data_IF_485287347896
#
_entry.id   IF_485287347896
#
_cell.length_a   1.000
_cell.length_b   1.000
_cell.length_c   1.000
_cell.angle_alpha   90.00
_cell.angle_beta   90.00
_cell.angle_gamma   90.00
#
_symmetry.space_group_name_H-M   'P 1'
#
loop_
_entity.id
_entity.type
_entity.pdbx_description
1 polymer ?
#
# COMPACT_ATOMS: atom_id res chain seq x y z
N UNK A 1 -6.20 -8.06 -10.07
CA UNK A 1 -6.04 -6.60 -9.01
C UNK A 1 -4.96 -6.80 -8.88
N UNK A 2 -4.15 -8.17 -7.64
CA UNK A 2 -3.51 -8.81 -7.07
C UNK A 2 -2.04 -8.02 -8.04
N UNK A 3 -2.30 -8.77 -9.33
CA UNK A 3 -1.31 -7.67 -10.84
C UNK A 3 -1.01 -6.67 -10.46
N UNK A 4 -2.27 -6.06 -10.49
CA UNK A 4 -1.68 -4.09 -10.37
C UNK A 4 -1.07 -4.01 -9.56
N UNK A 5 -1.19 -4.67 -7.97
CA UNK A 5 -0.74 -4.37 -6.86
C UNK A 5 0.60 -4.57 -7.22
N UNK A 6 1.39 -5.92 -7.72
CA UNK A 6 2.54 -5.98 -7.52
C UNK A 6 3.51 -5.12 -8.64
N UNK A 7 2.87 -4.46 -10.01
CA UNK A 7 2.98 -3.15 -10.98
C UNK A 7 3.65 -2.24 -10.30
N UNK A 8 2.40 -1.73 -9.20
CA UNK A 8 2.43 -0.05 -8.33
C UNK A 8 3.83 -0.46 -7.68
N UNK A 9 4.26 -1.67 -7.16
CA UNK A 9 5.01 -1.68 -5.87
C UNK A 9 6.45 -1.69 -6.90
N UNK A 10 6.72 -2.32 -8.24
CA UNK A 10 7.35 -2.40 -8.86
C UNK A 10 7.60 -1.08 -9.46
N UNK A 11 6.87 0.08 -10.07
CA UNK A 11 6.88 1.48 -10.37
C UNK A 11 7.51 2.51 -9.31
N UNK A 12 6.74 1.82 -7.55
CA UNK A 12 7.49 2.80 -6.23
C UNK A 12 8.96 2.77 -6.73
N UNK A 13 9.92 1.57 -6.50
CA UNK A 13 10.86 1.27 -6.63
C UNK A 13 11.58 1.63 -7.19
N UNK A 14 10.98 1.83 -8.86
CA UNK A 14 11.96 2.31 -9.90
C UNK A 14 11.86 3.90 -10.05
N UNK A 15 10.84 4.72 -9.38
CA UNK A 15 11.12 6.08 -9.08
C UNK A 15 11.67 6.57 -7.95
N UNK A 16 11.60 5.74 -6.63
CA UNK A 16 12.62 5.64 -5.56
C UNK A 16 13.99 5.87 -5.83
N UNK A 17 14.51 4.72 -6.48
CA UNK A 17 16.29 4.78 -7.28
C UNK A 17 16.34 6.07 -8.35
N UNK A 18 15.54 6.39 -9.43
CA UNK A 18 15.56 7.20 -9.91
C UNK A 18 16.11 8.46 -8.62
N UNK A 19 14.98 9.09 -7.90
CA UNK A 19 15.37 10.06 -6.88
C UNK A 19 16.22 9.90 -6.31
N UNK A 20 16.99 8.70 -5.88
CA UNK A 20 18.35 8.74 -5.30
C UNK A 20 19.42 9.19 -5.93
N UNK A 21 18.94 8.36 -7.63
CA UNK A 21 20.22 8.62 -8.50
C UNK A 21 20.64 10.15 -8.86
N UNK A 22 19.51 10.96 -8.78
CA UNK A 22 19.50 12.35 -9.42
C UNK A 22 19.71 13.81 -7.80
N UNK A 23 19.77 12.78 -6.55
CA UNK A 23 19.37 13.15 -5.52
C UNK A 23 21.17 14.04 -5.51
N UNK A 24 21.26 14.69 -4.95
CA UNK A 24 22.56 15.95 -4.74
C UNK A 24 22.83 16.42 -6.05
N UNK A 25 22.36 16.44 -7.05
CA UNK A 25 22.75 17.03 -8.08
C UNK A 25 21.81 18.22 -8.36
N UNK A 26 22.26 19.28 -8.26
CA UNK A 26 21.65 20.27 -8.56
C UNK A 26 21.67 21.38 -9.95
N UNK A 27 21.38 20.46 -10.90
CA UNK A 27 20.94 20.81 -12.38
C UNK A 27 19.69 20.83 -12.41
N UNK A 28 18.89 22.43 -13.31
CA UNK A 28 17.57 22.37 -13.45
C UNK A 28 16.76 21.08 -13.49
N UNK A 29 17.49 20.12 -14.81
CA UNK A 29 17.25 18.91 -14.99
C UNK A 29 17.01 17.53 -14.10
N UNK A 30 17.88 17.70 -13.34
CA UNK A 30 17.71 16.58 -12.27
C UNK A 30 16.86 17.27 -11.46
N UNK A 31 16.58 18.52 -10.85
CA UNK A 31 15.66 19.37 -9.82
C UNK A 31 14.60 18.54 -10.50
N UNK A 32 14.13 18.70 -11.99
CA UNK A 32 12.91 18.57 -12.10
C UNK A 32 12.53 17.04 -12.24
N UNK A 33 13.14 16.34 -12.70
CA UNK A 33 13.42 14.67 -12.51
C UNK A 33 13.01 14.31 -11.53
N UNK A 34 13.27 15.04 -10.14
CA UNK A 34 13.02 14.73 -8.99
C UNK A 34 11.66 14.95 -8.34
N UNK A 35 11.19 16.02 -8.89
CA UNK A 35 9.69 17.01 -8.43
C UNK A 35 9.10 15.32 -8.97
N UNK A 36 9.46 15.16 -10.22
CA UNK A 36 8.77 13.88 -10.80
C UNK A 36 8.25 12.97 -10.11
N UNK A 37 9.52 11.86 -10.28
CA UNK A 37 9.79 10.93 -8.97
C UNK A 37 9.15 11.05 -7.66
N UNK A 38 9.16 12.30 -6.67
CA UNK A 38 8.34 12.49 -6.18
C UNK A 38 7.03 12.35 -5.76
N UNK A 39 6.20 13.29 -6.77
CA UNK A 39 5.01 13.11 -7.01
C UNK A 39 4.52 11.86 -7.40
N UNK A 40 5.06 10.75 -8.23
CA UNK A 40 4.56 9.80 -8.64
C UNK A 40 4.98 8.70 -7.63
N UNK A 41 5.92 8.68 -6.85
CA UNK A 41 6.34 7.92 -5.53
C UNK A 41 4.34 7.94 -4.89
N UNK A 42 4.56 9.67 -4.47
CA UNK A 42 3.22 9.73 -3.46
C UNK A 42 2.29 9.36 -3.80
N UNK A 43 2.24 9.42 -4.78
CA UNK A 43 0.74 9.29 -5.65
C UNK A 43 0.13 7.73 -5.84
N UNK A 44 1.36 7.11 -6.34
CA UNK A 44 1.53 5.26 -6.19
C UNK A 44 1.48 4.89 -5.24
N UNK A 45 1.85 5.59 -4.35
CA UNK A 45 1.64 4.68 -2.54
C UNK A 45 0.72 4.99 -2.16
N UNK A 46 -0.06 6.20 -2.31
CA UNK A 46 -1.31 6.98 -2.03
C UNK A 46 -2.78 5.57 -2.81
N UNK A 47 -2.29 5.47 -3.87
CA UNK A 47 -3.05 4.80 -4.80
C UNK A 47 -3.23 3.30 -4.32
N UNK A 48 -1.63 2.93 -3.98
CA UNK A 48 -1.60 1.42 -3.69
C UNK A 48 -2.19 1.17 -2.17
N UNK A 49 -2.06 2.02 -1.71
CA UNK A 49 -3.05 1.46 0.16
C UNK A 49 -4.42 1.40 -0.28
N UNK A 50 -5.15 2.55 -0.76
CA UNK A 50 -6.45 2.23 -1.42
C UNK A 50 -6.90 1.26 -2.22
N UNK A 51 -6.27 0.51 -3.27
CA UNK A 51 -5.93 -0.37 -4.33
C UNK A 51 -6.18 -1.92 -3.41
N UNK A 52 -5.25 -1.52 -2.28
CA UNK A 52 -5.13 -2.85 -1.19
C UNK A 52 -6.33 -3.06 -0.51
N UNK A 53 -6.89 -1.66 -0.42
CA UNK A 53 -7.84 -2.15 0.96
C UNK A 53 -9.79 -2.56 -0.51
N UNK A 54 -9.16 -2.64 -1.48
CA UNK A 54 -10.34 -2.74 -2.44
C UNK A 54 -10.07 -4.49 -2.76
N UNK A 55 -8.51 -4.49 -3.21
CA UNK A 55 -8.52 -6.09 -2.87
C UNK A 55 -8.72 -6.97 -1.67
N UNK A 56 -8.84 -6.81 -0.15
CA UNK A 56 -9.30 -7.12 0.80
C UNK A 56 -10.53 -6.79 0.66
N UNK A 57 -11.41 -6.10 0.37
CA UNK A 57 -12.55 -5.42 0.78
C UNK A 57 -13.89 -6.87 -0.55
N UNK A 58 -13.41 -7.31 -2.20
CA UNK A 58 -13.15 -8.00 -2.64
C UNK A 58 -13.06 -9.59 -2.24
N UNK A 59 -12.24 -9.60 -1.91
CA UNK A 59 -11.19 -11.06 -1.43
C UNK A 59 -12.22 -11.67 -0.35
N UNK A 60 -12.87 -10.58 0.65
CA UNK A 60 -13.67 -10.83 1.92
C UNK A 60 -14.94 -10.77 1.55
N UNK A 61 -15.27 -10.72 0.58
CA UNK A 61 -16.89 -10.31 -0.22
C UNK A 61 -17.82 -9.33 0.32
N UNK A 62 -17.35 -8.83 1.24
CA UNK A 62 -18.23 -7.87 2.00
C UNK A 62 -18.89 -6.74 1.30
N UNK A 63 -20.03 -6.95 1.68
CA UNK A 63 -21.27 -6.32 1.19
C UNK A 63 -21.48 -5.04 0.87
N UNK A 64 -20.74 -4.47 1.68
CA UNK A 64 -20.64 -2.63 1.05
C UNK A 64 -20.00 -2.02 0.47
N UNK A 65 -18.89 -2.90 -0.48
CA UNK A 65 -17.94 -2.60 -1.81
C UNK A 65 -19.28 -2.83 -2.87
N UNK A 66 -20.15 -3.41 -2.54
CA UNK A 66 -21.49 -2.93 -3.66
C UNK A 66 -21.91 -1.47 -3.70
N UNK A 67 -21.95 -1.18 -2.49
CA UNK A 67 -23.07 0.21 -1.66
C UNK A 67 -21.94 1.53 -2.72
N UNK A 68 -22.74 1.92 -3.82
CA UNK A 68 -21.96 2.95 -4.31
C UNK A 68 -21.82 4.44 -3.33
N UNK A 69 -22.73 4.68 -2.16
CA UNK A 69 -22.16 5.56 -1.27
C UNK A 69 -20.88 4.91 -0.70
N UNK A 70 -20.86 3.89 -0.26
CA UNK A 70 -19.69 3.73 0.84
C UNK A 70 -18.15 3.86 -0.42
N UNK A 71 -18.25 3.15 -1.53
CA UNK A 71 -17.08 3.70 -2.19
C UNK A 71 -17.09 5.22 -2.36
N UNK A 72 -18.25 6.20 -2.81
CA UNK A 72 -17.77 7.35 -2.69
C UNK A 72 -17.15 8.21 -1.58
N UNK A 73 -17.50 7.59 -0.06
CA UNK A 73 -16.85 8.23 1.27
C UNK A 73 -15.34 7.21 1.59
N UNK A 74 -15.10 6.34 1.00
CA UNK A 74 -13.63 5.86 0.58
C UNK A 74 -12.97 6.54 -0.23
N UNK A 75 -13.30 7.58 -1.57
CA UNK A 75 -12.91 7.72 -2.05
C UNK A 75 -12.01 9.49 -1.91
N UNK A 76 -13.28 9.84 -1.18
CA UNK A 76 -12.78 11.37 -0.51
C UNK A 76 -11.28 11.37 0.07
N UNK A 77 -10.90 10.38 0.90
CA UNK A 77 -9.51 10.77 1.77
C UNK A 77 -8.40 10.38 0.77
N UNK A 78 -8.53 9.65 -0.49
CA UNK A 78 -7.48 9.64 -1.71
C UNK A 78 -7.90 11.26 -2.09
N UNK A 79 -8.69 11.59 -2.62
CA UNK A 79 -9.06 12.70 -3.67
C UNK A 79 -8.10 14.14 -2.86
N UNK A 80 -8.72 13.72 -1.07
CA UNK A 80 -7.93 15.45 -0.30
C UNK A 80 -6.23 14.60 -0.69
N UNK A 81 -5.96 13.65 -0.77
CA UNK A 81 -4.71 13.10 -0.40
C UNK A 81 -4.07 13.63 -2.10
N UNK A 82 -4.36 13.65 -2.74
CA UNK A 82 -4.06 13.34 -4.31
C UNK A 82 -3.91 15.38 -4.68
N UNK A 83 -5.08 15.82 -3.72
CA UNK A 83 -5.11 17.67 -3.65
C UNK A 83 -3.93 18.26 -3.12
N UNK A 84 -3.46 17.73 -2.02
CA UNK A 84 -2.09 17.62 -0.98
C UNK A 84 -1.06 17.71 -2.07
N UNK A 85 -0.41 16.56 -2.47
CA UNK A 85 0.30 16.28 -3.42
C UNK A 85 0.71 17.62 -4.63
N UNK A 86 -0.58 17.64 -5.43
CA UNK A 86 -0.52 18.75 -5.89
C UNK A 86 -0.60 19.94 -5.75
N UNK A 87 -1.00 20.63 -4.34
CA UNK A 87 -0.56 21.85 -4.35
C UNK A 87 0.57 21.60 -3.32
N UNK A 88 1.71 20.98 -2.83
CA UNK A 88 2.84 20.29 -2.46
C UNK A 88 3.76 20.98 -3.76
N UNK A 89 3.30 21.23 -4.96
CA UNK A 89 4.46 21.32 -5.68
C UNK A 89 4.82 23.01 -5.82
N UNK A 90 3.51 23.84 -5.37
CA UNK A 90 4.26 25.19 -5.41
C UNK A 90 4.10 25.48 -3.48
N UNK A 91 3.26 24.77 -2.49
CA UNK A 91 3.47 25.36 -1.19
C UNK A 91 4.72 24.42 -0.03
N UNK A 92 5.32 23.19 -0.54
CA UNK A 92 6.10 22.63 0.35
C UNK A 92 4.89 22.18 0.98
N UNK A 93 3.82 21.71 1.23
CA UNK A 93 3.18 21.03 2.12
C UNK A 93 3.56 19.52 2.84
N UNK A 94 3.49 18.74 1.44
CA UNK A 94 4.11 17.13 1.87
C UNK A 94 5.19 17.17 1.42
N UNK A 95 5.77 17.84 0.48
CA UNK A 95 7.45 17.51 0.13
C UNK A 95 7.65 18.69 -0.32
N UNK A 96 8.85 19.07 0.00
CA UNK A 96 9.93 20.12 -0.45
C UNK A 96 11.37 19.87 -1.34
N UNK A 97 11.29 20.44 -2.56
CA UNK A 97 12.87 20.10 -2.56
C UNK A 97 13.57 20.97 -2.55
N UNK A 98 15.40 20.45 -1.62
CA UNK A 98 15.94 21.80 -1.63
C UNK A 98 16.73 22.40 -2.87
N UNK A 99 18.22 23.73 -2.62
CA UNK A 99 19.09 24.20 -3.83
C UNK A 99 19.11 23.03 -3.85
N UNK A 100 19.84 22.16 -3.06
CA UNK A 100 20.87 20.85 -2.93
C UNK A 100 20.24 19.96 -4.30
N UNK A 101 19.00 19.95 -4.40
CA UNK A 101 18.49 18.56 -4.69
C UNK A 101 18.08 17.23 -4.06
N UNK A 102 17.90 17.66 -2.70
CA UNK A 102 17.41 16.45 -1.47
C UNK A 102 15.82 16.95 -1.27
N UNK A 103 15.03 15.93 -1.11
CA UNK A 103 13.60 15.66 -1.01
C UNK A 103 13.58 15.68 0.73
N UNK A 104 12.94 16.42 0.56
CA UNK A 104 12.76 17.11 2.32
C UNK A 104 11.05 16.84 2.47
N UNK A 105 10.52 16.33 3.82
CA UNK A 105 9.24 16.64 4.18
C UNK A 105 8.93 17.88 4.02
N UNK A 106 7.63 17.94 3.86
CA UNK A 106 6.71 19.42 4.14
C UNK A 106 6.05 19.48 5.73
N UNK A 107 5.52 20.25 6.17
CA UNK A 107 5.16 20.64 7.21
C UNK A 107 3.72 19.75 7.78
N UNK A 108 3.25 19.67 6.61
CA UNK A 108 1.81 18.44 6.52
C UNK A 108 2.04 17.27 6.21
N UNK A 109 3.18 16.82 5.74
CA UNK A 109 3.85 15.32 5.75
C UNK A 109 2.58 14.50 6.55
N UNK A 110 2.48 15.06 7.75
CA UNK A 110 1.82 13.96 8.94
C UNK A 110 0.38 13.33 8.67
N UNK A 111 -0.19 14.77 7.63
CA UNK A 111 -1.30 14.18 7.33
C UNK A 111 -1.38 13.24 6.28
N UNK A 112 -0.52 13.02 5.11
CA UNK A 112 -0.49 12.23 4.15
C UNK A 112 -0.72 10.61 4.46
N UNK A 113 0.94 10.69 5.62
CA UNK A 113 0.79 9.47 6.46
C UNK A 113 -0.52 8.92 6.73
N UNK A 114 -1.16 10.02 7.82
CA UNK A 114 -2.77 9.49 8.26
C UNK A 114 -3.49 8.98 7.77
N UNK A 115 -3.68 9.56 6.12
CA UNK A 115 -4.64 9.41 4.70
C UNK A 115 -3.87 7.60 4.55
N UNK A 116 -2.53 7.94 4.48
CA UNK A 116 -2.01 6.28 4.04
C UNK A 116 -3.03 5.02 4.85
N UNK A 117 -2.45 5.68 6.29
CA UNK A 117 -2.88 4.39 7.24
C UNK A 117 -3.98 4.55 7.35
N UNK A 118 -5.13 5.28 7.50
CA UNK A 118 -6.10 5.07 7.13
C UNK A 118 -6.89 3.44 6.16
N UNK A 119 -6.07 3.64 5.48
CA UNK A 119 -6.33 2.60 4.43
C UNK A 119 -5.72 1.66 4.71
N UNK A 120 -4.79 1.42 5.49
CA UNK A 120 -4.08 -0.11 5.80
C UNK A 120 -4.14 -0.66 7.04
N UNK A 121 -4.45 0.29 8.20
CA UNK A 121 -5.07 -0.05 8.69
C UNK A 121 -6.80 -0.30 9.13
N UNK A 122 -7.17 0.20 8.13
CA UNK A 122 -8.65 -0.58 7.77
C UNK A 122 -8.62 -1.53 7.24
N UNK A 123 -8.05 -2.08 6.59
CA UNK A 123 -7.67 -3.73 5.77
C UNK A 123 -7.46 -4.09 6.75
N UNK A 124 -6.32 -3.78 7.76
CA UNK A 124 -5.50 -4.59 9.00
C UNK A 124 -6.68 -4.99 9.89
N UNK A 125 -7.62 -4.10 10.10
CA UNK A 125 -8.53 -4.54 11.12
C UNK A 125 -9.93 -4.81 10.41
N UNK A 126 -10.24 -4.98 9.47
CA UNK A 126 -11.24 -5.77 8.16
C UNK A 126 -10.76 -7.41 8.46
N UNK A 127 -9.60 -7.41 7.78
CA UNK A 127 -9.27 -8.70 7.83
C UNK A 127 -8.97 -9.45 9.29
N UNK A 128 -8.58 -8.81 10.10
CA UNK A 128 -7.86 -9.42 11.06
C UNK A 128 -8.70 -9.74 12.28
N UNK A 129 -10.71 -9.47 12.09
CA UNK A 129 -11.74 -9.51 12.84
C UNK A 129 -12.05 -11.03 12.63
N UNK A 130 -11.80 -11.10 11.46
CA UNK A 130 -11.90 -12.35 10.41
C UNK A 130 -11.30 -13.71 11.30
N UNK A 131 -9.94 -13.34 11.38
CA UNK A 131 -8.95 -14.50 12.61
C UNK A 131 -9.37 -14.65 13.60
N UNK A 132 -10.78 -14.09 14.33
CA UNK A 132 -10.96 -14.33 15.83
C UNK A 132 -12.65 -15.19 15.48
N UNK A 133 -13.21 -15.09 14.19
CA UNK A 133 -14.55 -16.03 13.67
C UNK A 133 -13.91 -17.36 13.53
N UNK A 134 -14.43 -18.37 14.67
CA UNK A 134 -14.69 -19.55 14.44
C UNK A 134 -14.86 -19.96 12.76
N UNK A 135 -16.29 -19.46 12.12
CA UNK A 135 -16.75 -19.96 11.12
C UNK A 135 -15.74 -19.74 9.61
N UNK A 136 -14.82 -19.00 9.98
CA UNK A 136 -13.63 -18.50 9.39
C UNK A 136 -11.91 -18.90 9.47
N UNK A 137 -11.79 -20.25 10.55
CA UNK A 137 -11.27 -20.82 11.05
C UNK A 137 -10.28 -21.48 9.95
N UNK A 138 -10.58 -22.14 9.34
CA UNK A 138 -10.19 -22.70 7.80
C UNK A 138 -9.15 -21.79 7.05
N UNK A 139 -9.56 -20.73 7.00
CA UNK A 139 -8.92 -19.78 6.44
C UNK A 139 -8.26 -18.58 7.20
N UNK A 140 -8.15 -19.05 8.39
CA UNK A 140 -7.18 -18.22 9.13
C UNK A 140 -6.18 -17.19 8.79
N UNK A 141 -4.87 -18.56 8.57
CA UNK A 141 -3.90 -17.79 7.21
C UNK A 141 -4.09 -16.71 6.01
N UNK A 142 -4.79 -17.05 5.66
CA UNK A 142 -5.17 -15.96 4.63
C UNK A 142 -5.69 -14.93 5.12
N UNK A 143 -6.07 -14.89 6.56
CA UNK A 143 -6.88 -13.64 7.01
C UNK A 143 -5.27 -13.06 7.63
N UNK A 144 -4.37 -13.91 8.24
CA UNK A 144 -3.70 -13.35 9.05
C UNK A 144 -2.50 -12.25 8.15
N UNK A 145 -2.32 -13.08 6.64
CA UNK A 145 -1.57 -12.63 5.41
C UNK A 145 -2.35 -11.57 5.01
N UNK A 146 -3.25 -11.17 4.99
CA UNK A 146 -4.02 -10.17 4.14
C UNK A 146 -4.19 -9.19 5.52
N UNK A 147 -4.06 -9.16 7.05
CA UNK A 147 -4.07 -8.15 7.76
C UNK A 147 -2.95 -7.74 8.00
N UNK A 148 -2.06 -8.54 7.73
CA UNK A 148 -0.64 -8.10 7.98
C UNK A 148 0.14 -7.14 6.62
N UNK A 149 -0.51 -7.15 5.57
CA UNK A 149 -0.48 -5.81 4.75
C UNK A 149 -0.93 -4.76 4.94
N UNK A 150 -2.03 -4.94 5.78
CA UNK A 150 -2.34 -3.13 6.12
C UNK A 150 -1.83 -3.27 7.58
N UNK A 151 -1.47 -3.98 8.48
CA UNK A 151 -0.53 -3.72 9.61
C UNK A 151 1.14 -3.41 9.29
N UNK A 152 1.93 -4.14 8.93
CA UNK A 152 3.13 -3.67 8.93
C UNK A 152 3.48 -2.82 8.23
N UNK A 153 2.66 -2.16 7.04
CA UNK A 153 3.00 -0.86 6.47
C UNK A 153 2.72 0.13 7.05
N UNK A 154 1.67 0.45 7.44
CA UNK A 154 1.37 1.21 8.56
C UNK A 154 2.20 1.85 9.68
N UNK A 155 2.56 0.60 10.35
CA UNK A 155 3.70 0.53 11.99
C UNK A 155 4.88 0.96 10.92
N UNK A 156 5.47 0.56 9.64
CA UNK A 156 6.70 1.05 9.23
C UNK A 156 6.31 3.05 8.67
N UNK A 157 5.20 3.14 8.11
CA UNK A 157 5.08 4.41 7.77
C UNK A 157 5.25 5.62 9.18
N UNK A 158 4.90 5.01 10.24
CA UNK A 158 4.93 5.48 11.77
C UNK A 158 6.47 5.93 11.72
N UNK A 159 7.00 4.55 11.91
CA UNK A 159 8.21 4.57 12.23
C UNK A 159 9.40 5.13 11.30
N UNK A 160 9.25 5.34 9.75
CA UNK A 160 10.01 6.29 9.42
C UNK A 160 9.42 8.07 9.48
N UNK A 161 8.45 8.16 9.74
CA UNK A 161 8.00 9.52 9.85
C UNK A 161 9.38 10.26 11.37
N UNK A 162 9.12 9.13 12.45
CA UNK A 162 10.09 9.75 13.26
C UNK A 162 11.58 9.44 13.13
N UNK A 163 12.27 8.70 12.22
CA UNK A 163 13.64 8.30 11.66
C UNK A 163 13.64 9.06 11.01
N UNK A 164 13.22 9.07 10.06
CA UNK A 164 13.86 10.18 8.89
C UNK A 164 14.34 9.27 8.05
N UNK A 165 14.54 7.91 7.73
CA UNK A 165 15.19 7.16 7.06
C UNK A 165 14.35 6.82 5.84
N UNK A 166 14.67 5.86 5.18
CA UNK A 166 14.55 4.96 3.51
C UNK A 166 12.92 4.31 3.87
N UNK A 167 12.12 4.16 2.93
CA UNK A 167 10.77 3.74 2.52
C UNK A 167 10.69 2.26 2.92
N UNK A 168 11.18 2.14 3.98
CA UNK A 168 10.73 0.92 4.67
C UNK A 168 9.06 0.13 4.67
N UNK A 169 8.42 0.99 5.29
CA UNK A 169 6.77 1.20 4.50
C UNK A 169 6.72 0.21 3.17
N UNK A 170 7.40 0.50 2.04
CA UNK A 170 7.57 -0.08 0.80
C UNK A 170 8.20 -1.44 0.49
N UNK A 171 9.34 -1.88 1.27
CA UNK A 171 9.85 -3.47 1.85
C UNK A 171 9.06 -3.99 2.77
N UNK A 172 8.30 -3.59 3.53
CA UNK A 172 7.05 -4.04 4.34
C UNK A 172 5.99 -4.64 3.48
N UNK A 173 5.51 -3.67 2.75
CA UNK A 173 4.90 -4.05 1.86
C UNK A 173 5.19 -5.04 0.82
N UNK A 174 5.93 -5.05 0.04
CA UNK A 174 6.53 -6.50 -0.94
C UNK A 174 6.39 -7.63 0.20
N UNK A 175 7.32 -7.78 1.65
CA UNK A 175 6.93 -8.99 2.14
C UNK A 175 5.83 -9.43 2.50
N UNK A 176 4.85 -8.41 3.05
CA UNK A 176 3.16 -8.78 3.35
C UNK A 176 2.31 -9.24 1.87
N UNK A 177 2.52 -9.10 0.89
CA UNK A 177 2.06 -9.07 -0.24
C UNK A 177 2.34 -10.34 -1.20
N UNK A 178 3.88 -10.63 -0.95
CA UNK A 178 4.29 -12.09 -1.18
C UNK A 178 4.07 -13.16 0.06
N UNK A 179 3.81 -12.79 1.09
CA UNK A 179 2.61 -13.55 1.79
C UNK A 179 1.45 -13.86 1.66
N UNK A 180 0.72 -12.76 1.31
CA UNK A 180 -0.23 -13.09 0.38
C UNK A 180 -0.28 -13.85 -0.75
N UNK A 181 0.20 -13.67 -1.53
CA UNK A 181 -0.02 -14.61 -2.81
C UNK A 181 1.07 -16.25 -2.42
N UNK A 182 1.42 -16.49 -2.30
CA UNK A 182 1.96 -17.87 -1.41
C UNK A 182 0.79 -18.52 -0.98
N UNK A 183 -0.06 -17.73 0.11
CA UNK A 183 -0.83 -18.64 0.80
C UNK A 183 -2.41 -18.52 -0.34
N UNK A 184 -2.39 -18.00 -1.50
CA UNK A 184 -3.23 -17.70 -2.17
C UNK A 184 -2.96 -18.86 -3.22
N UNK A 185 -1.61 -19.34 -3.59
CA UNK A 185 -1.22 -20.10 -5.01
C UNK A 185 -1.59 -22.02 -3.83
N UNK A 186 -1.01 -21.61 -2.29
CA UNK A 186 -1.52 -22.96 -1.81
C UNK A 186 -2.46 -23.20 -1.55
N UNK A 187 -3.40 -22.29 -1.45
CA UNK A 187 -5.13 -22.82 -1.64
C UNK A 187 -5.31 -23.65 -2.98
N UNK A 188 -4.78 -22.46 -4.11
CA UNK A 188 -5.13 -23.20 -5.56
C UNK A 188 -4.77 -24.66 -5.87
N UNK A 189 -3.40 -24.64 -5.20
CA UNK A 189 -2.64 -26.22 -5.64
C UNK A 189 -3.63 -27.64 -4.45
N UNK A 190 -4.00 -27.18 -3.33
CA UNK A 190 -4.74 -27.88 -2.69
C UNK A 190 -5.94 -28.42 -2.65
N UNK A 191 -6.38 -27.68 -3.70
CA UNK A 191 -7.96 -27.70 -4.12
C UNK A 191 -8.23 -28.53 -5.55
N UNK A 192 -8.36 -29.62 -5.36
CA UNK A 192 -8.76 -29.89 -7.29
C UNK A 192 -9.66 -29.08 -8.07
N UNK A 193 -9.37 -28.53 -9.38
CA UNK A 193 -9.72 -27.53 -9.75
C UNK A 193 -11.07 -28.34 -10.77
N UNK A 194 -11.35 -29.73 -10.56
CA UNK A 194 -12.36 -30.01 -11.62
C UNK A 194 -13.70 -30.57 -10.04
N UNK A 195 -12.95 -31.22 -9.19
CA UNK A 195 -13.89 -31.86 -8.27
C UNK A 195 -14.09 -30.68 -7.02
N UNK A 196 -13.19 -29.63 -7.01
CA UNK A 196 -13.21 -28.53 -5.48
C UNK A 196 -13.08 -29.50 -4.27
N UNK A 197 -12.89 -30.49 -4.33
CA UNK A 197 -12.15 -31.00 -3.10
C UNK A 197 -10.95 -30.94 -2.88
N UNK A 198 -9.97 -31.37 -1.60
CA UNK A 198 -9.08 -30.79 -0.85
C UNK A 198 -8.30 -31.63 -1.92
N UNK A 199 -7.68 -31.90 -2.49
CA UNK A 199 -6.16 -32.81 -2.72
C UNK A 199 -5.51 -33.64 -2.41
N UNK A 200 -5.77 -35.12 -2.45
CA UNK A 200 -5.37 -36.03 -1.54
C UNK A 200 -3.80 -35.79 -0.93
N UNK A 201 -2.97 -35.02 -1.28
CA UNK A 201 -1.77 -34.95 -0.71
C UNK A 201 -1.54 -34.60 0.63
N UNK A 202 -2.66 -33.77 1.06
CA UNK A 202 -2.55 -32.90 2.22
C UNK A 202 -3.85 -33.58 3.66
N UNK A 203 -3.59 -35.41 3.24
CA UNK A 203 -4.74 -36.19 4.33
C UNK A 203 -3.38 -37.19 4.49
N UNK A 204 -1.59 -36.68 4.26
CA UNK A 204 -0.66 -37.86 5.17
C UNK A 204 -0.39 -36.77 6.04
#
# INVERSE_FOLDING_TARGET
ILTHVFVMIMMLFVFDLVSEMVEGHATPAAIAVNHVCCIAFLSLNLFLAFQWLRFVGYNLQLHFWHQKRTLLYLLIPLMVGVLLIVCSISQGWIYRISPDNHAIRGSIYFVYIAICCFYMLGTGFIAGRRVFIRRYYSDKLLYLALASCGVLPAFFFVLEYFTGTHPFSVYSMVVAVLWVFLELQSRMISTDPLTKLNNRNQLN
#
